data_IF_889480932171
#
_entry.id   IF_889480932171
#
_cell.length_a   1.000
_cell.length_b   1.000
_cell.length_c   1.000
_cell.angle_alpha   90.00
_cell.angle_beta   90.00
_cell.angle_gamma   90.00
#
_symmetry.space_group_name_H-M   'P 1'
#
loop_
_entity.id
_entity.type
_entity.pdbx_description
1 polymer ?
#
# COMPACT_ATOMS: atom_id res chain seq x y z
N UNK A 1 -0.86 -26.97 2.47
CA UNK A 1 0.11 -27.20 1.45
C UNK A 1 0.18 -25.77 1.12
N UNK A 2 1.24 -25.21 0.52
CA UNK A 2 1.98 -24.20 0.00
C UNK A 2 2.36 -23.94 -1.11
N UNK A 3 2.35 -23.35 -2.78
CA UNK A 3 3.01 -23.44 -3.81
C UNK A 3 3.85 -22.23 -3.60
N UNK A 4 4.41 -21.71 -3.00
CA UNK A 4 5.40 -20.67 -3.40
C UNK A 4 5.94 -20.55 -4.61
N UNK A 5 5.44 -19.30 -5.16
CA UNK A 5 5.94 -19.04 -6.67
C UNK A 5 6.83 -17.82 -6.79
N UNK A 6 6.57 -16.33 -5.80
CA UNK A 6 7.41 -15.41 -5.60
C UNK A 6 7.72 -14.89 -4.77
N UNK A 7 9.28 -14.56 -4.25
CA UNK A 7 9.65 -13.80 -3.06
C UNK A 7 10.16 -12.29 -3.22
N UNK A 8 9.34 -11.58 -2.41
CA UNK A 8 9.53 -10.02 -3.11
C UNK A 8 9.95 -9.76 -1.37
N UNK A 9 10.88 -8.25 -1.36
CA UNK A 9 11.29 -7.75 0.27
C UNK A 9 10.56 -6.27 -0.30
N UNK A 10 9.33 -5.70 0.94
CA UNK A 10 9.29 -4.57 0.81
C UNK A 10 9.04 -4.00 2.16
N UNK A 11 10.05 -2.89 1.89
CA UNK A 11 9.92 -1.97 3.53
C UNK A 11 11.12 -2.84 4.37
N UNK A 12 11.79 -3.60 3.83
CA UNK A 12 12.76 -4.33 4.62
C UNK A 12 12.02 -5.42 4.91
N UNK A 13 10.94 -5.77 4.85
CA UNK A 13 10.15 -7.24 5.27
C UNK A 13 9.99 -8.37 4.15
N UNK A 14 10.39 -9.65 4.24
CA UNK A 14 10.55 -10.40 3.17
C UNK A 14 9.05 -11.38 3.34
N UNK A 15 8.35 -11.23 2.20
CA UNK A 15 7.14 -11.85 2.02
C UNK A 15 7.18 -12.82 0.51
N UNK A 16 6.40 -14.34 0.96
CA UNK A 16 6.15 -15.40 -0.33
C UNK A 16 4.35 -15.35 -0.89
N UNK A 17 4.47 -14.85 -2.05
CA UNK A 17 3.25 -15.20 -2.53
C UNK A 17 3.31 -16.23 -3.13
N UNK A 18 1.97 -17.15 -3.20
CA UNK A 18 2.23 -18.43 -3.84
C UNK A 18 0.38 -19.02 -3.79
N UNK A 19 -0.02 -19.85 -3.97
CA UNK A 19 -0.96 -20.60 -4.32
C UNK A 19 -1.25 -21.70 -2.52
N UNK A 20 -2.31 -21.13 -2.15
CA UNK A 20 -2.29 -21.84 -1.04
C UNK A 20 -3.81 -22.87 -1.10
N UNK A 21 -3.49 -24.17 -0.70
CA UNK A 21 -4.51 -25.14 -1.08
C UNK A 21 -5.13 -25.36 0.03
N UNK A 22 -5.26 -24.92 1.24
CA UNK A 22 -5.96 -24.70 2.49
C UNK A 22 -7.72 -23.73 1.85
N UNK A 23 -6.65 -22.50 1.43
CA UNK A 23 -8.18 -21.56 1.16
C UNK A 23 -8.41 -21.53 -0.14
N UNK A 24 -7.87 -22.55 -0.96
CA UNK A 24 -7.81 -22.54 -2.53
C UNK A 24 -7.60 -21.30 -3.17
N UNK A 25 -6.86 -20.06 -2.86
CA UNK A 25 -6.42 -19.39 -3.70
C UNK A 25 -4.92 -18.60 -3.74
N UNK A 26 -4.77 -17.84 -4.23
CA UNK A 26 -3.09 -16.96 -3.81
C UNK A 26 -3.60 -15.72 -2.44
N UNK A 27 -2.35 -16.62 -1.41
CA UNK A 27 -1.66 -15.69 -0.60
C UNK A 27 -0.72 -15.14 -0.23
N UNK A 28 -0.41 -14.15 0.22
CA UNK A 28 0.73 -13.71 0.39
C UNK A 28 1.29 -13.84 1.92
N UNK A 29 2.43 -14.41 2.93
CA UNK A 29 3.00 -14.59 3.51
C UNK A 29 4.04 -14.15 3.89
N UNK A 30 3.81 -13.20 4.98
CA UNK A 30 5.53 -12.75 6.07
C UNK A 30 6.02 -14.22 6.02
N UNK A 31 7.60 -13.90 5.54
CA UNK A 31 8.63 -15.03 6.21
C UNK A 31 9.02 -14.85 7.71
N UNK A 32 9.17 -13.24 7.97
CA UNK A 32 9.37 -13.77 9.64
C UNK A 32 8.10 -14.36 10.30
N UNK A 33 6.74 -14.76 10.15
CA UNK A 33 5.62 -15.17 10.63
C UNK A 33 5.64 -16.98 10.29
N UNK A 34 6.37 -17.26 9.48
CA UNK A 34 6.53 -18.88 9.45
C UNK A 34 7.44 -19.21 10.56
N UNK A 35 6.52 -20.58 10.94
CA UNK A 35 7.42 -21.22 11.98
C UNK A 35 6.88 -22.90 10.82
N UNK A 36 7.65 -23.55 11.38
CA UNK A 36 7.61 -24.86 11.10
C UNK A 36 7.72 -25.14 9.74
N UNK A 37 8.64 -24.55 8.55
CA UNK A 37 8.47 -25.18 7.45
C UNK A 37 9.13 -26.42 7.27
N UNK A 38 8.14 -27.44 6.65
CA UNK A 38 8.74 -28.21 5.81
C UNK A 38 8.82 -28.25 4.42
N UNK A 39 10.30 -28.50 3.49
CA UNK A 39 10.01 -28.89 2.23
C UNK A 39 9.51 -30.14 2.19
N UNK A 40 8.93 -29.94 1.04
CA UNK A 40 8.19 -31.42 0.35
C UNK A 40 8.82 -32.34 -0.82
N UNK A 41 9.13 -33.32 -1.25
CA UNK A 41 9.43 -33.75 -2.48
C UNK A 41 8.37 -33.67 -3.68
N UNK A 42 7.43 -33.05 -3.51
CA UNK A 42 6.44 -32.70 -4.14
C UNK A 42 5.93 -31.35 -5.02
N UNK A 43 6.51 -31.78 -6.27
CA UNK A 43 7.00 -30.69 -7.11
C UNK A 43 5.31 -30.02 -7.49
N UNK A 44 5.32 -28.49 -8.08
CA UNK A 44 4.11 -27.82 -8.37
C UNK A 44 4.30 -27.29 -9.66
N UNK A 45 3.44 -26.48 -10.45
CA UNK A 45 3.61 -25.60 -11.48
C UNK A 45 2.82 -24.15 -11.38
N UNK A 46 3.38 -23.11 -11.64
CA UNK A 46 2.82 -21.95 -11.72
C UNK A 46 1.51 -21.69 -12.56
N UNK A 47 0.24 -21.98 -12.00
CA UNK A 47 -0.98 -21.71 -12.25
C UNK A 47 -1.47 -20.52 -13.62
N UNK A 48 -1.66 -20.64 -14.83
CA UNK A 48 -1.79 -19.93 -15.94
C UNK A 48 -2.60 -18.47 -15.34
N UNK A 49 -3.49 -19.18 -14.49
CA UNK A 49 -4.08 -17.93 -14.14
C UNK A 49 -3.46 -16.74 -12.74
N UNK A 50 -1.84 -17.75 -12.46
CA UNK A 50 -1.35 -16.25 -12.18
C UNK A 50 -0.96 -15.37 -12.86
N UNK A 51 -1.01 -13.74 -12.28
CA UNK A 51 0.02 -12.87 -12.80
C UNK A 51 -0.21 -11.85 -11.21
N UNK A 52 1.45 -11.42 -11.25
CA UNK A 52 1.71 -11.17 -10.11
C UNK A 52 1.62 -9.37 -9.86
N UNK A 53 1.03 -9.11 -10.88
CA UNK A 53 0.15 -7.54 -11.10
C UNK A 53 -0.55 -7.46 -10.17
N UNK A 54 -1.39 -8.52 -10.34
CA UNK A 54 -3.11 -9.11 -9.69
C UNK A 54 -2.73 -8.99 -7.98
N UNK A 55 -1.73 -9.08 -7.22
CA UNK A 55 -1.80 -9.16 -5.42
C UNK A 55 -0.13 -8.40 -5.39
N UNK A 56 0.32 -7.91 -5.67
CA UNK A 56 1.05 -6.46 -5.73
C UNK A 56 0.85 -5.28 -6.36
N UNK A 57 0.68 -3.99 -5.05
CA UNK A 57 0.67 -2.77 -5.42
C UNK A 57 2.01 -2.63 -5.93
N UNK A 58 2.80 -1.92 -6.66
CA UNK A 58 4.19 -2.00 -6.45
C UNK A 58 4.46 -0.34 -6.02
N UNK A 59 3.76 0.28 -5.48
CA UNK A 59 3.88 1.84 -4.73
C UNK A 59 3.50 1.64 -3.53
N UNK A 60 1.98 0.90 -3.10
CA UNK A 60 1.52 1.16 -2.03
C UNK A 60 1.48 -0.42 -1.02
N UNK A 61 1.52 -1.48 -1.54
CA UNK A 61 1.91 -2.23 -0.74
C UNK A 61 1.42 -4.21 -1.47
N UNK A 62 1.64 -5.26 -0.39
CA UNK A 62 1.74 -6.41 -1.09
C UNK A 62 0.27 -7.17 -1.04
N UNK A 63 -0.78 -6.17 -0.38
CA UNK A 63 -1.88 -6.60 -0.17
C UNK A 63 -3.04 -6.23 -1.42
N UNK A 64 -3.58 -7.51 -1.95
CA UNK A 64 -4.36 -7.07 -3.25
C UNK A 64 -5.81 -7.05 -2.28
N UNK A 65 -6.26 -6.23 -1.94
CA UNK A 65 -7.98 -6.31 -1.36
C UNK A 65 -8.45 -6.70 -2.82
N UNK A 66 -9.51 -7.31 -2.79
CA UNK A 66 -10.18 -6.98 -4.08
C UNK A 66 -11.24 -6.40 -3.77
N UNK A 67 -10.71 -5.01 -3.24
CA UNK A 67 -11.58 -3.83 -3.17
C UNK A 67 -11.46 -3.24 -4.24
N UNK A 68 -12.32 -2.19 -5.03
CA UNK A 68 -12.30 -1.54 -6.06
C UNK A 68 -11.10 -0.62 -5.87
N UNK A 69 -10.35 -0.10 -6.63
CA UNK A 69 -9.53 0.66 -6.58
C UNK A 69 -10.81 2.07 -6.35
N UNK A 70 -10.37 3.02 -5.50
CA UNK A 70 -10.81 4.59 -5.41
C UNK A 70 -9.71 5.65 -5.65
N UNK A 71 -9.94 7.21 -6.19
CA UNK A 71 -9.45 8.63 -6.04
C UNK A 71 -8.89 8.64 -5.00
N UNK A 72 -7.70 8.73 -4.77
CA UNK A 72 -6.66 9.34 -3.63
C UNK A 72 -6.75 10.31 -4.24
N UNK A 73 -7.15 11.93 -3.00
CA UNK A 73 -6.81 13.13 -4.01
C UNK A 73 -6.11 14.29 -2.78
N UNK A 74 -4.86 14.30 -2.62
CA UNK A 74 -3.87 14.80 -1.76
C UNK A 74 -3.87 16.37 -1.98
N UNK A 75 -3.62 17.05 -0.71
CA UNK A 75 -2.87 18.54 -0.95
C UNK A 75 -2.10 18.75 -0.28
N UNK A 76 -0.94 18.46 -0.43
CA UNK A 76 0.48 19.03 0.08
C UNK A 76 0.89 20.61 0.38
N UNK A 77 1.08 21.06 1.47
CA UNK A 77 1.56 22.33 1.47
C UNK A 77 3.16 22.46 1.06
N UNK A 78 3.47 24.12 0.49
CA UNK A 78 4.48 24.30 0.05
C UNK A 78 6.15 24.16 0.64
N UNK A 79 5.75 23.75 2.04
CA UNK A 79 6.86 22.98 2.68
C UNK A 79 7.75 22.06 2.27
N UNK A 80 6.48 20.98 1.99
CA UNK A 80 6.93 19.77 1.06
C UNK A 80 6.98 19.43 -0.61
N UNK A 81 7.04 20.94 -1.10
CA UNK A 81 6.35 20.79 -2.52
C UNK A 81 7.53 19.99 -3.47
N UNK A 82 8.70 20.24 -3.31
CA UNK A 82 10.28 20.00 -4.00
C UNK A 82 10.04 18.24 -3.45
N UNK A 83 9.85 17.89 -2.25
CA UNK A 83 10.00 16.49 -1.85
C UNK A 83 8.64 15.35 -2.59
N UNK A 84 6.97 16.38 -3.15
CA UNK A 84 6.75 15.77 -3.88
C UNK A 84 6.61 15.84 -5.36
N UNK A 85 7.49 16.86 -5.89
CA UNK A 85 7.25 16.78 -7.70
C UNK A 85 8.86 15.83 -8.07
N UNK A 86 9.74 15.82 -7.22
CA UNK A 86 10.69 14.95 -7.65
C UNK A 86 10.47 13.64 -7.83
N UNK A 87 9.45 13.04 -7.32
CA UNK A 87 9.20 11.80 -7.33
C UNK A 87 7.68 11.62 -8.02
N UNK A 88 8.30 10.12 -8.74
CA UNK A 88 6.92 9.11 -8.92
C UNK A 88 6.14 8.46 -7.83
N UNK A 89 5.17 9.10 -7.40
CA UNK A 89 4.52 8.49 -6.09
C UNK A 89 3.43 6.98 -6.49
N UNK A 90 2.81 7.50 -7.85
CA UNK A 90 2.45 5.98 -7.99
C UNK A 90 2.33 6.33 -9.70
N UNK A 91 2.06 5.01 -10.77
CA UNK A 91 2.35 4.74 -11.79
C UNK A 91 1.27 5.63 -12.81
N UNK A 92 -0.54 6.15 -12.01
CA UNK A 92 -1.27 7.03 -12.92
C UNK A 92 -1.58 7.85 -12.05
N UNK A 93 -0.55 8.38 -11.75
CA UNK A 93 -0.50 9.96 -10.62
C UNK A 93 -0.62 11.12 -11.28
N UNK A 94 -1.41 11.97 -11.20
CA UNK A 94 -1.61 13.41 -11.80
C UNK A 94 -1.12 13.96 -10.64
N UNK A 95 0.01 14.84 -11.15
CA UNK A 95 0.65 15.74 -9.64
C UNK A 95 0.74 17.55 -10.64
N UNK A 96 0.20 18.60 -10.17
CA UNK A 96 0.75 19.45 -10.15
C UNK A 96 0.64 20.62 -9.26
N UNK A 97 1.80 21.39 -9.08
CA UNK A 97 2.24 22.80 -8.34
C UNK A 97 1.05 24.14 -8.38
N UNK A 98 0.48 24.30 -7.65
CA UNK A 98 -0.46 25.53 -7.19
C UNK A 98 0.13 26.58 -7.56
N UNK A 99 -0.49 28.11 -7.57
CA UNK A 99 -0.13 29.04 -7.50
C UNK A 99 0.49 29.48 -6.48
N UNK A 100 -0.07 29.08 -4.85
CA UNK A 100 0.15 29.60 -3.69
C UNK A 100 1.70 28.54 -3.11
N UNK A 101 2.25 27.79 -4.16
CA UNK A 101 3.07 26.69 -3.70
C UNK A 101 2.81 25.76 -3.47
N UNK A 102 1.50 25.12 -3.02
CA UNK A 102 1.34 23.68 -2.57
C UNK A 102 0.86 22.52 -3.89
N UNK A 103 0.70 21.27 -3.67
CA UNK A 103 0.89 20.48 -4.18
C UNK A 103 -0.35 20.06 -4.62
N UNK A 104 -1.08 19.61 -5.35
CA UNK A 104 -1.72 18.32 -5.99
C UNK A 104 -1.31 17.50 -6.11
N UNK A 105 -1.61 16.09 -5.36
CA UNK A 105 -0.84 15.07 -6.00
C UNK A 105 -2.39 14.01 -6.29
N UNK A 106 -2.87 13.45 -7.26
CA UNK A 106 -4.21 11.80 -7.09
C UNK A 106 -3.92 11.25 -8.02
N UNK A 107 -4.43 9.90 -7.46
CA UNK A 107 -3.81 8.62 -8.10
C UNK A 107 -5.21 7.59 -7.74
N UNK A 108 -5.45 6.84 -8.10
CA UNK A 108 -6.32 5.13 -7.89
C UNK A 108 -5.36 4.76 -7.50
N UNK A 109 -6.06 4.05 -5.67
CA UNK A 109 -5.28 2.95 -5.31
C UNK A 109 -6.75 2.17 -4.60
N UNK A 110 -6.59 0.97 -4.24
CA UNK A 110 -7.30 0.07 -3.27
C UNK A 110 -6.65 -0.30 -2.20
N UNK A 111 -5.63 0.25 -1.76
CA UNK A 111 -4.76 0.20 -0.67
C UNK A 111 -5.04 1.12 0.45
N UNK A 112 -6.47 1.19 0.75
CA UNK A 112 -6.52 2.53 1.62
C UNK A 112 -5.61 2.46 3.14
N UNK A 113 -5.12 1.57 3.69
CA UNK A 113 -4.27 1.25 5.41
C UNK A 113 -2.84 1.36 4.47
N UNK A 114 -2.41 1.76 3.61
CA UNK A 114 -1.30 1.62 3.21
C UNK A 114 -1.15 3.31 2.53
N UNK A 115 -1.90 3.40 2.38
CA UNK A 115 -2.07 5.09 2.06
C UNK A 115 -1.70 6.07 2.93
N UNK A 116 -3.35 5.19 4.49
CA UNK A 116 -3.53 6.08 5.19
C UNK A 116 -1.80 6.23 5.85
N UNK A 117 -1.04 4.87 6.38
CA UNK A 117 -0.12 5.05 7.15
C UNK A 117 0.91 6.03 6.25
N UNK A 118 1.18 6.23 4.84
CA UNK A 118 1.85 6.83 3.92
C UNK A 118 1.50 8.56 4.27
N UNK A 119 0.25 8.50 4.26
CA UNK A 119 -0.03 10.28 4.41
C UNK A 119 0.59 10.27 5.85
N UNK A 120 0.49 9.53 6.82
CA UNK A 120 0.46 10.27 7.74
C UNK A 120 2.31 10.69 8.15
N UNK A 121 2.80 9.95 7.48
CA UNK A 121 4.25 10.47 7.47
C UNK A 121 4.32 11.53 7.08
N UNK A 122 3.81 12.76 6.37
CA UNK A 122 3.79 13.69 6.39
C UNK A 122 3.30 14.91 7.14
N UNK A 123 2.54 14.54 8.36
CA UNK A 123 2.06 14.91 9.45
C UNK A 123 0.59 16.36 8.78
N UNK A 124 1.47 17.47 9.46
CA UNK A 124 0.84 18.67 9.18
C UNK A 124 0.59 19.06 7.80
N UNK A 125 1.59 18.56 6.93
CA UNK A 125 1.84 18.99 5.65
C UNK A 125 1.24 18.50 4.53
N UNK A 126 0.16 17.45 4.85
CA UNK A 126 -0.65 17.14 3.89
C UNK A 126 -2.41 16.73 4.38
N UNK A 127 -3.49 17.43 3.27
CA UNK A 127 -4.77 17.13 3.25
C UNK A 127 -5.43 16.48 2.51
N UNK A 128 -6.27 15.61 3.67
CA UNK A 128 -6.70 14.67 2.81
C UNK A 128 -7.86 15.33 1.95
N UNK A 129 -8.18 15.48 0.61
CA UNK A 129 -9.24 15.93 -0.29
C UNK A 129 -10.21 14.54 -0.28
N UNK A 130 -9.75 13.57 -0.63
CA UNK A 130 -10.48 12.14 -1.01
C UNK A 130 -10.13 10.97 -1.02
N UNK A 131 -10.01 9.80 -0.66
CA UNK A 131 -12.10 9.95 0.05
C UNK A 131 -12.24 9.91 1.26
N UNK A 132 -12.97 10.21 1.50
CA UNK A 132 -13.90 10.72 2.92
C UNK A 132 -13.38 9.74 4.04
N UNK A 133 -13.61 8.28 3.81
CA UNK A 133 -12.69 7.39 4.61
C UNK A 133 -11.75 7.39 4.79
N UNK A 134 -10.82 7.42 3.89
CA UNK A 134 -9.33 8.16 4.08
C UNK A 134 -8.96 9.16 5.32
N UNK A 135 -9.97 10.22 4.75
CA UNK A 135 -9.83 11.27 5.52
C UNK A 135 -10.36 10.91 6.94
N UNK A 136 -11.62 10.32 7.33
CA UNK A 136 -12.01 9.97 8.68
C UNK A 136 -10.86 9.09 9.59
N UNK A 137 -10.13 8.28 9.06
CA UNK A 137 -8.76 7.32 9.40
C UNK A 137 -7.90 8.84 9.73
N UNK A 138 -7.61 9.69 9.06
CA UNK A 138 -6.32 10.48 9.60
C UNK A 138 -7.26 11.36 10.99
N UNK A 139 -8.32 11.85 10.84
CA UNK A 139 -8.89 12.44 11.72
C UNK A 139 -9.14 11.58 12.97
N UNK A 140 -9.82 10.37 12.60
CA UNK A 140 -9.50 9.49 14.40
C UNK A 140 -8.31 9.26 14.92
N UNK A 141 -7.02 9.30 14.05
CA UNK A 141 -6.09 9.20 14.43
C UNK A 141 -4.94 10.38 14.99
N UNK A 142 -4.95 11.47 14.49
CA UNK A 142 -4.98 12.91 15.00
C UNK A 142 -5.54 12.48 16.31
N UNK A 143 -7.15 12.31 16.83
CA UNK A 143 -7.43 12.54 17.69
C UNK A 143 -6.62 11.49 18.93
N UNK A 144 -6.33 10.60 18.41
CA UNK A 144 -5.77 9.33 19.72
C UNK A 144 -4.47 10.02 19.89
N UNK A 145 -4.19 10.44 18.79
CA UNK A 145 -2.52 11.25 19.18
C UNK A 145 -2.88 12.35 20.11
N UNK A 146 -3.49 13.36 20.17
CA UNK A 146 -3.77 14.34 20.69
C UNK A 146 -3.76 14.01 22.29
N UNK A 147 -4.68 12.95 22.66
CA UNK A 147 -5.14 11.58 23.96
C UNK A 147 -3.78 11.15 24.29
N UNK A 148 -2.34 10.80 23.46
CA UNK A 148 -1.57 10.49 24.24
C UNK A 148 -0.27 11.41 24.15
N UNK A 149 -0.42 12.73 23.89
CA UNK A 149 0.36 13.05 24.27
C UNK A 149 0.14 14.79 24.87
N UNK A 150 -1.22 14.46 25.90
CA UNK A 150 -1.82 15.76 26.94
C UNK A 150 -1.11 14.92 27.88
#
# INVERSE_FOLDING_TARGET
>A
KFDPYVVLCQKGNWYVLGYCHLHNRFNVYSLARMKEINITDESFCVKEEFDINNHIDPDFGIWSNESVPMKIELLFTSDVNTYILERTWHVNQECHQNEDGSVYLSFMSNQLQETFHWVLTFGCHVTVLNPPELKNLVQEEITKMCEVYK
#
